data_IF_632407720256
#
_entry.id   IF_632407720256
#
_cell.length_a   1.000
_cell.length_b   1.000
_cell.length_c   1.000
_cell.angle_alpha   90.00
_cell.angle_beta   90.00
_cell.angle_gamma   90.00
#
_symmetry.space_group_name_H-M   'P 1'
#
loop_
_entity.id
_entity.type
_entity.pdbx_description
1 polymer ?
#
# COMPACT_ATOMS: atom_id res chain seq x y z
N UNK A 1 5.42 -39.70 41.24
CA UNK A 1 6.09 -39.15 39.46
C UNK A 1 4.93 -39.51 38.92
N UNK A 2 4.41 -37.76 38.51
CA UNK A 2 4.99 -36.70 37.87
C UNK A 2 3.63 -36.15 37.26
N UNK A 3 3.43 -34.69 37.41
CA UNK A 3 2.15 -34.18 37.20
C UNK A 3 2.70 -33.04 35.80
N UNK A 4 1.94 -33.61 34.43
CA UNK A 4 2.97 -33.41 33.16
C UNK A 4 1.85 -31.37 32.72
N UNK A 5 2.64 -30.83 33.56
CA UNK A 5 1.46 -29.28 33.49
C UNK A 5 2.09 -29.25 31.92
N UNK A 6 0.97 -29.16 31.21
CA UNK A 6 1.46 -28.59 29.31
C UNK A 6 1.16 -27.17 29.22
N UNK A 7 2.30 -26.67 28.96
CA UNK A 7 2.79 -25.45 28.83
C UNK A 7 3.13 -25.40 27.47
N UNK A 8 1.99 -24.63 27.06
CA UNK A 8 1.80 -24.06 25.99
C UNK A 8 0.36 -23.51 25.52
N UNK A 9 1.08 -22.01 26.13
CA UNK A 9 0.37 -20.81 26.00
C UNK A 9 0.85 -20.90 24.14
N UNK A 10 -0.11 -20.25 23.48
CA UNK A 10 -0.04 -19.58 21.97
C UNK A 10 0.28 -17.94 22.34
N UNK A 11 1.14 -17.81 22.63
CA UNK A 11 1.50 -16.34 22.69
C UNK A 11 1.00 -15.91 20.79
N UNK A 12 0.18 -15.14 21.30
CA UNK A 12 -0.56 -14.35 20.18
C UNK A 12 -0.12 -14.21 18.95
N UNK A 13 -0.49 -14.95 18.04
CA UNK A 13 -0.02 -15.39 16.76
C UNK A 13 -0.56 -14.26 15.58
N UNK A 14 -0.46 -13.11 15.64
CA UNK A 14 -0.30 -12.08 14.02
C UNK A 14 0.44 -13.00 13.31
N UNK A 15 -0.54 -13.35 12.35
CA UNK A 15 0.64 -13.61 11.12
C UNK A 15 1.19 -13.14 10.36
N UNK A 16 2.08 -13.03 9.99
CA UNK A 16 2.79 -12.55 9.11
C UNK A 16 2.31 -11.33 7.90
N UNK A 17 1.07 -12.09 7.29
CA UNK A 17 0.36 -11.37 6.87
C UNK A 17 -0.81 -10.43 7.16
N UNK A 18 -1.19 -10.68 8.25
CA UNK A 18 -1.43 -9.50 9.31
C UNK A 18 -0.47 -8.14 9.65
N UNK A 19 0.38 -8.59 9.58
CA UNK A 19 1.30 -7.45 10.18
C UNK A 19 1.81 -6.54 8.89
N UNK A 20 1.78 -7.35 7.41
CA UNK A 20 1.79 -6.73 6.26
C UNK A 20 0.50 -6.05 6.13
N UNK A 21 -0.50 -6.53 6.18
CA UNK A 21 -2.16 -5.52 6.19
C UNK A 21 -1.77 -4.07 6.90
N UNK A 22 -1.65 -4.26 8.32
CA UNK A 22 -1.72 -3.86 9.57
C UNK A 22 -0.24 -2.45 8.97
N UNK A 23 0.99 -3.11 8.13
CA UNK A 23 1.77 -1.66 7.62
C UNK A 23 1.22 -0.88 6.63
N UNK A 24 0.63 -1.60 6.00
CA UNK A 24 0.10 -0.96 4.68
C UNK A 24 -0.86 0.10 4.72
N UNK A 25 -2.00 -0.35 6.03
CA UNK A 25 -3.14 0.79 6.45
C UNK A 25 -2.47 2.07 6.99
N UNK A 26 -1.27 1.85 7.82
CA UNK A 26 -0.32 2.81 8.66
C UNK A 26 0.04 3.54 7.44
N UNK A 27 0.84 3.06 6.71
CA UNK A 27 1.67 3.63 5.50
C UNK A 27 0.44 4.51 4.50
N UNK A 28 -1.24 3.97 4.57
CA UNK A 28 -2.14 4.91 3.51
C UNK A 28 -2.52 5.84 4.72
N UNK A 29 -2.61 5.78 6.17
CA UNK A 29 -2.97 7.03 7.12
C UNK A 29 -1.90 7.88 7.08
N UNK A 30 -0.51 7.65 7.19
CA UNK A 30 0.22 9.12 6.58
C UNK A 30 -0.06 9.60 5.30
N UNK A 31 -0.16 8.90 4.06
CA UNK A 31 -0.40 9.28 2.74
C UNK A 31 -2.04 10.56 3.21
N UNK A 32 -3.03 10.07 3.61
CA UNK A 32 -4.06 10.93 4.07
C UNK A 32 -3.67 11.63 4.77
N UNK A 33 -2.31 12.48 5.79
CA UNK A 33 -2.89 12.97 6.67
C UNK A 33 -1.81 14.23 5.95
N UNK A 34 -0.36 14.00 4.58
CA UNK A 34 0.15 14.19 4.11
C UNK A 34 -1.00 15.10 3.04
N UNK A 35 -2.01 14.43 2.46
CA UNK A 35 -2.88 15.16 1.25
C UNK A 35 -3.54 16.26 2.39
N UNK A 36 -4.25 15.74 3.42
CA UNK A 36 -4.76 16.74 4.05
C UNK A 36 -3.71 18.25 4.11
N UNK A 37 -2.95 18.02 4.66
CA UNK A 37 -1.65 18.81 4.91
C UNK A 37 -1.84 19.87 3.63
N UNK A 38 -1.51 19.06 2.31
CA UNK A 38 -1.22 19.93 0.86
C UNK A 38 -2.46 20.35 0.59
N UNK A 39 -3.65 20.49 1.06
CA UNK A 39 -4.64 20.54 0.57
C UNK A 39 -4.75 22.33 1.59
N UNK A 40 -4.58 21.98 3.02
CA UNK A 40 -4.87 23.18 3.63
C UNK A 40 -3.43 24.53 3.04
N UNK A 41 -2.23 23.74 2.53
CA UNK A 41 -1.28 24.67 1.94
C UNK A 41 -1.98 25.04 0.54
N UNK A 42 -2.81 24.57 0.06
CA UNK A 42 -3.36 25.23 -0.97
C UNK A 42 -2.67 24.54 -2.38
N UNK A 43 -2.01 23.25 -2.02
CA UNK A 43 -1.60 22.69 -3.01
C UNK A 43 -2.73 21.68 -4.04
N UNK A 44 -2.14 21.58 -5.30
CA UNK A 44 -3.31 21.34 -6.46
C UNK A 44 -2.98 19.83 -5.59
N UNK A 45 -4.23 18.85 -5.62
CA UNK A 45 -4.50 17.56 -5.49
C UNK A 45 -3.17 16.64 -6.77
N UNK A 46 -3.61 17.43 -7.86
CA UNK A 46 -3.09 16.76 -9.46
C UNK A 46 -1.61 16.81 -9.14
N UNK A 47 -0.94 17.50 -8.40
CA UNK A 47 0.45 17.66 -8.17
C UNK A 47 0.92 16.86 -7.31
N UNK A 48 0.34 16.80 -6.17
CA UNK A 48 0.72 15.74 -4.84
C UNK A 48 0.72 14.17 -5.45
N UNK A 49 -0.48 13.60 -6.44
CA UNK A 49 -0.55 12.86 -6.51
C UNK A 49 0.43 12.32 -7.54
N UNK A 50 1.01 13.53 -8.77
CA UNK A 50 2.23 13.23 -9.56
C UNK A 50 3.30 12.75 -8.54
N UNK A 51 3.67 13.61 -7.83
CA UNK A 51 4.75 13.39 -6.82
C UNK A 51 4.79 12.07 -6.01
N UNK A 52 3.71 11.13 -5.58
CA UNK A 52 3.67 10.45 -4.71
C UNK A 52 3.66 9.38 -5.84
N UNK A 53 3.09 9.19 -6.90
CA UNK A 53 3.41 8.51 -7.94
C UNK A 53 4.86 8.18 -8.47
N UNK A 54 5.36 9.26 -8.72
CA UNK A 54 7.06 9.21 -8.63
C UNK A 54 8.14 8.93 -7.49
N UNK A 55 8.05 9.33 -6.03
CA UNK A 55 8.10 8.51 -5.11
C UNK A 55 7.77 6.89 -5.18
N UNK A 56 6.41 6.51 -5.42
CA UNK A 56 6.57 5.16 -5.53
C UNK A 56 7.08 4.00 -6.53
N UNK A 57 7.21 4.84 -7.57
CA UNK A 57 8.30 4.49 -8.65
C UNK A 57 9.51 4.33 -8.37
N UNK A 58 9.86 5.46 -7.58
CA UNK A 58 11.52 5.63 -7.20
C UNK A 58 11.49 4.81 -6.44
N UNK A 59 10.91 4.09 -5.68
CA UNK A 59 10.88 3.24 -4.48
C UNK A 59 10.77 2.17 -4.89
N UNK A 60 9.93 1.09 -6.10
CA UNK A 60 10.37 -0.10 -6.83
C UNK A 60 10.96 -0.50 -7.26
N UNK A 61 11.56 1.40 -8.26
CA UNK A 61 13.20 0.50 -9.35
C UNK A 61 14.18 0.58 -7.97
N UNK A 62 14.36 1.72 -6.76
CA UNK A 62 15.13 0.93 -6.04
C UNK A 62 15.40 -0.39 -5.04
N UNK A 63 14.14 -1.42 -5.19
CA UNK A 63 13.74 -2.44 -4.15
C UNK A 63 13.94 -3.64 -5.25
N UNK A 64 13.51 -3.41 -6.69
CA UNK A 64 13.16 -4.51 -7.17
C UNK A 64 14.18 -4.17 -8.25
N UNK A 65 14.81 -3.00 -9.50
CA UNK A 65 15.31 -2.28 -10.02
C UNK A 65 14.88 -2.01 -11.43
N UNK A 66 14.89 -1.12 -12.13
CA UNK A 66 14.25 -0.61 -13.22
C UNK A 66 13.70 -1.46 -14.10
N UNK A 67 13.90 -2.57 -14.64
CA UNK A 67 13.32 -4.13 -15.60
C UNK A 67 11.90 -4.47 -14.90
N UNK A 68 12.60 -4.74 -13.56
CA UNK A 68 11.16 -4.89 -12.79
C UNK A 68 9.62 -4.44 -12.63
N UNK A 69 10.37 -2.68 -12.36
CA UNK A 69 9.42 -1.83 -12.05
C UNK A 69 8.97 -1.35 -13.52
N UNK A 70 9.68 -1.25 -14.31
CA UNK A 70 8.71 -1.30 -16.16
C UNK A 70 7.75 -2.53 -16.40
N UNK A 71 7.89 -3.53 -15.99
CA UNK A 71 6.99 -4.58 -16.05
C UNK A 71 5.94 -4.21 -15.43
N UNK A 72 6.03 -4.42 -13.96
CA UNK A 72 5.00 -3.87 -13.35
C UNK A 72 4.30 -2.56 -14.00
N UNK A 73 4.45 -1.60 -14.19
CA UNK A 73 3.82 -0.41 -15.22
C UNK A 73 3.40 -0.47 -16.36
N UNK A 74 4.05 -1.69 -17.02
CA UNK A 74 3.23 -1.92 -18.10
C UNK A 74 1.96 -2.54 -18.27
N UNK A 75 1.74 -2.99 -17.26
CA UNK A 75 0.66 -3.77 -16.89
C UNK A 75 -0.55 -2.49 -16.03
N UNK A 76 -0.19 -0.98 -16.10
CA UNK A 76 -1.24 -0.51 -15.23
C UNK A 76 -2.10 -0.05 -16.09
N UNK A 77 -1.76 0.52 -17.51
CA UNK A 77 -2.56 0.76 -18.48
C UNK A 77 -3.56 -0.16 -18.78
N UNK A 78 -3.33 -1.03 -18.39
CA UNK A 78 -4.49 -2.21 -18.86
C UNK A 78 -5.88 -2.33 -17.94
N UNK A 79 -5.04 -2.14 -16.87
CA UNK A 79 -6.32 -2.34 -14.98
C UNK A 79 -6.55 -0.79 -15.11
N UNK A 80 -6.17 0.62 -15.41
CA UNK A 80 -6.91 1.77 -15.99
C UNK A 80 -7.72 1.12 -16.35
N UNK A 81 -7.78 0.93 -18.18
CA UNK A 81 -8.85 1.04 -19.01
C UNK A 81 -10.04 -0.27 -18.54
N UNK A 82 -9.93 -1.23 -17.77
CA UNK A 82 -10.62 -1.94 -17.24
C UNK A 82 -11.41 -1.54 -16.28
N UNK A 83 -11.03 -0.25 -15.68
CA UNK A 83 -11.74 0.43 -14.84
C UNK A 83 -11.63 0.21 -13.06
N UNK A 84 -10.54 -0.72 -12.81
CA UNK A 84 -10.07 -1.37 -11.40
C UNK A 84 -9.71 -0.23 -10.54
N UNK A 85 -9.31 1.36 -11.23
CA UNK A 85 -9.13 2.30 -10.56
C UNK A 85 -9.95 3.63 -10.59
N UNK A 86 -11.41 3.12 -11.31
CA UNK A 86 -12.65 3.70 -11.53
C UNK A 86 -13.93 4.11 -10.61
N UNK A 87 -13.09 4.54 -9.57
CA UNK A 87 -14.63 3.89 -8.65
C UNK A 87 -15.86 4.81 -8.77
N UNK A 88 -16.22 5.19 -10.23
CA UNK A 88 -17.34 5.49 -10.45
C UNK A 88 -18.21 4.17 -11.51
N UNK A 89 -17.43 3.48 -11.44
CA UNK A 89 -18.19 2.40 -11.93
C UNK A 89 -18.84 1.67 -11.57
N UNK A 90 -20.23 2.02 -11.06
CA UNK A 90 -21.66 1.62 -10.51
C UNK A 90 -21.54 -0.05 -11.06
N UNK A 91 -21.66 -0.79 -10.12
CA UNK A 91 -21.88 -2.32 -11.41
C UNK A 91 -23.56 -1.71 -12.05
N UNK A 92 -23.38 -1.89 -13.55
CA UNK A 92 -24.69 -2.23 -14.13
C UNK A 92 -24.64 -3.61 -14.61
#
# INVERSE_FOLDING_TARGET
>A
MSTTKSIFSPASGQSPFEQGQAERQIALEYLAEAWNEAEEDGLETSALAHASLFAALATFVRMHGDEATADLVAQLPDRIRTGEYNLERILQ
#
